data_IF_550581515705
#
_entry.id   IF_550581515705
#
_cell.length_a   1.000
_cell.length_b   1.000
_cell.length_c   1.000
_cell.angle_alpha   90.00
_cell.angle_beta   90.00
_cell.angle_gamma   90.00
#
_symmetry.space_group_name_H-M   'P 1'
#
loop_
_entity.id
_entity.type
_entity.pdbx_description
1 polymer ?
#
# COMPACT_ATOMS: atom_id res chain seq x y z
N UNK A 1 35.51 -2.02 20.88
CA UNK A 1 33.60 -2.55 20.88
C UNK A 1 32.64 -1.54 19.82
N UNK A 2 33.60 -0.30 19.64
CA UNK A 2 32.94 0.43 18.58
C UNK A 2 33.15 0.05 17.04
N UNK A 3 34.23 -0.14 16.77
CA UNK A 3 34.39 -0.46 15.48
C UNK A 3 33.45 -1.50 14.35
N UNK A 4 33.15 -2.37 15.26
CA UNK A 4 32.10 -3.62 14.86
C UNK A 4 30.78 -2.71 14.35
N UNK A 5 30.49 -2.32 15.51
CA UNK A 5 29.27 -1.88 15.35
C UNK A 5 28.73 -0.51 14.18
N UNK A 6 29.42 0.02 13.44
CA UNK A 6 29.55 0.98 12.68
C UNK A 6 29.45 0.03 11.22
N UNK A 7 30.64 -0.11 11.35
CA UNK A 7 30.99 -1.42 9.90
C UNK A 7 29.43 -2.63 9.95
N UNK A 8 28.66 -2.98 10.74
CA UNK A 8 27.60 -4.03 10.81
C UNK A 8 26.36 -2.92 10.08
N UNK A 9 26.13 -1.68 11.00
CA UNK A 9 25.42 -0.53 10.67
C UNK A 9 25.20 -0.05 8.84
N UNK A 10 26.59 -0.09 8.53
CA UNK A 10 27.04 0.19 6.91
C UNK A 10 26.39 -0.73 6.18
N UNK A 11 27.05 -2.62 6.76
CA UNK A 11 26.64 -3.08 5.95
C UNK A 11 25.22 -2.99 5.78
N UNK A 12 24.29 -3.30 6.98
CA UNK A 12 22.56 -3.45 6.47
C UNK A 12 22.13 -2.46 5.88
N UNK A 13 22.62 -1.14 6.26
CA UNK A 13 22.71 0.08 5.03
C UNK A 13 22.60 -0.04 3.56
N UNK A 14 23.89 -0.76 3.45
CA UNK A 14 24.12 -1.15 1.83
C UNK A 14 23.11 -1.86 1.26
N UNK A 15 22.95 -3.27 2.37
CA UNK A 15 21.73 -4.77 2.18
C UNK A 15 20.81 -4.01 1.33
N UNK A 16 19.98 -3.01 2.46
CA UNK A 16 18.51 -2.48 2.21
C UNK A 16 18.45 -1.61 1.23
N UNK A 17 19.60 -0.63 1.27
CA UNK A 17 19.72 0.44 -0.09
C UNK A 17 19.67 -0.55 -1.49
N UNK A 18 20.51 -1.41 -1.65
CA UNK A 18 20.10 -2.43 -2.61
C UNK A 18 18.87 -3.04 -2.99
N UNK A 19 18.52 -3.74 -1.61
CA UNK A 19 16.77 -4.55 -1.88
C UNK A 19 16.11 -3.39 -2.22
N UNK A 20 15.81 -2.01 -2.02
CA UNK A 20 14.78 -1.32 -2.08
C UNK A 20 14.76 -0.86 -3.72
N UNK A 21 15.81 -1.45 -4.23
CA UNK A 21 15.44 -1.74 -6.13
C UNK A 21 13.95 -2.89 -6.70
N UNK A 22 14.08 -3.74 -5.90
CA UNK A 22 12.86 -4.67 -5.98
C UNK A 22 11.51 -3.90 -6.00
N UNK A 23 11.62 -2.91 -5.65
CA UNK A 23 10.08 -1.67 -5.62
C UNK A 23 10.17 -0.43 -6.96
N UNK A 24 9.18 -0.09 -7.23
CA UNK A 24 9.08 1.07 -8.26
C UNK A 24 8.66 2.53 -7.11
N UNK A 25 9.95 3.31 -7.36
CA UNK A 25 9.86 4.66 -6.75
C UNK A 25 9.37 5.79 -7.42
N UNK A 26 8.67 6.73 -6.73
CA UNK A 26 8.41 8.27 -7.94
C UNK A 26 9.58 8.64 -7.58
N UNK A 27 10.58 8.66 -6.20
CA UNK A 27 11.46 9.17 -5.81
C UNK A 27 12.62 7.75 -4.76
N UNK A 28 13.38 7.84 -5.85
CA UNK A 28 14.47 6.43 -5.08
C UNK A 28 15.19 6.99 -4.02
N UNK A 29 15.48 6.50 -2.79
CA UNK A 29 15.70 7.02 -1.64
C UNK A 29 17.06 6.88 -1.90
N UNK A 30 18.12 7.76 -1.18
CA UNK A 30 19.61 8.21 -1.59
C UNK A 30 20.08 7.25 -0.14
N UNK A 31 19.00 6.73 0.73
CA UNK A 31 19.91 5.73 2.49
C UNK A 31 18.44 5.21 2.61
N UNK A 32 19.38 3.90 3.26
CA UNK A 32 18.11 3.29 3.88
C UNK A 32 17.24 3.25 4.43
N UNK A 33 18.28 4.11 5.86
CA UNK A 33 17.31 4.59 6.97
C UNK A 33 18.02 5.51 7.92
N UNK A 34 17.32 6.11 8.85
CA UNK A 34 17.53 6.93 9.79
C UNK A 34 17.14 6.61 10.84
N UNK A 35 18.14 6.73 11.76
CA UNK A 35 17.81 6.45 13.49
C UNK A 35 16.93 7.71 14.26
N UNK A 36 16.25 7.54 14.85
CA UNK A 36 15.62 8.89 15.88
C UNK A 36 16.36 8.95 17.23
N UNK A 37 16.30 9.26 17.99
CA UNK A 37 16.98 9.46 19.31
C UNK A 37 16.73 8.51 20.26
N UNK A 38 15.14 8.07 19.93
CA UNK A 38 14.34 7.27 20.94
C UNK A 38 14.29 5.53 20.08
N UNK A 39 15.19 5.65 19.89
CA UNK A 39 15.39 4.14 18.54
C UNK A 39 14.52 3.63 17.73
N UNK A 40 13.84 4.60 16.99
CA UNK A 40 12.71 4.36 16.29
C UNK A 40 13.87 4.58 15.14
N UNK A 41 13.37 3.83 13.84
CA UNK A 41 13.47 3.67 12.43
C UNK A 41 13.14 4.03 10.95
N UNK A 42 13.37 5.59 10.99
CA UNK A 42 12.63 5.90 9.93
C UNK A 42 13.48 5.20 8.19
N UNK A 43 12.32 4.23 7.77
CA UNK A 43 12.88 3.79 6.46
C UNK A 43 12.71 4.73 5.26
N UNK A 44 13.60 4.88 4.40
CA UNK A 44 13.92 5.41 3.39
C UNK A 44 13.38 7.11 2.97
N UNK A 45 13.58 7.53 4.35
CA UNK A 45 12.78 8.84 4.47
C UNK A 45 12.57 9.69 3.77
N UNK A 46 13.62 9.95 2.57
CA UNK A 46 13.36 10.53 1.36
C UNK A 46 13.28 10.03 0.57
N UNK A 47 12.58 8.52 0.51
CA UNK A 47 11.96 7.85 -0.96
C UNK A 47 10.48 7.80 -0.75
N UNK A 48 9.65 8.31 -1.89
CA UNK A 48 8.47 8.34 -2.33
C UNK A 48 7.81 7.49 -3.16
N UNK A 49 6.39 6.40 -2.57
CA UNK A 49 5.97 5.59 -3.04
C UNK A 49 4.86 5.28 -3.28
N UNK A 50 4.54 4.39 -4.08
CA UNK A 50 2.90 4.35 -3.88
C UNK A 50 3.01 2.85 -3.74
N UNK A 51 1.70 2.17 -3.16
CA UNK A 51 1.89 0.84 -3.01
C UNK A 51 0.56 0.74 -4.00
N UNK A 52 -0.32 1.21 -4.45
CA UNK A 52 -1.39 0.53 -5.98
C UNK A 52 -0.39 -0.04 -6.93
N UNK A 53 0.66 1.05 -7.06
CA UNK A 53 1.23 1.46 -8.44
C UNK A 53 2.38 0.00 -8.62
N UNK A 54 3.26 -0.47 -7.45
CA UNK A 54 4.08 -1.54 -7.16
C UNK A 54 2.84 -2.77 -7.19
N UNK A 55 1.68 -2.91 -6.39
CA UNK A 55 0.25 -3.94 -6.48
C UNK A 55 -0.20 -4.59 -7.54
N UNK A 56 -0.02 -2.97 -8.83
CA UNK A 56 -1.48 -2.96 -9.56
C UNK A 56 -1.00 -2.73 -10.67
N UNK A 57 -0.16 -1.52 -11.45
CA UNK A 57 0.08 -0.92 -12.32
C UNK A 57 1.56 -1.34 -13.00
N UNK A 58 2.54 -1.73 -11.76
CA UNK A 58 3.69 -2.22 -12.04
C UNK A 58 3.61 -3.81 -13.05
N UNK A 59 2.74 -4.30 -12.16
CA UNK A 59 2.33 -5.99 -13.08
C UNK A 59 1.33 -5.83 -14.35
N UNK A 60 0.96 -4.88 -14.87
CA UNK A 60 -0.11 -4.51 -16.13
C UNK A 60 1.16 -4.09 -16.48
N UNK A 61 2.14 -3.07 -16.69
CA UNK A 61 3.40 -2.89 -16.84
C UNK A 61 4.08 -3.84 -17.81
N UNK A 62 4.22 -5.06 -17.07
CA UNK A 62 4.93 -6.20 -17.42
C UNK A 62 4.04 -7.27 -18.04
N UNK A 63 3.25 -6.72 -18.78
CA UNK A 63 2.70 -7.53 -19.58
C UNK A 63 1.70 -8.42 -19.39
N UNK A 64 1.33 -8.25 -17.12
CA UNK A 64 0.54 -9.35 -16.77
C UNK A 64 -0.84 -8.86 -16.57
N UNK A 65 -1.12 -8.02 -17.06
CA UNK A 65 -2.74 -7.44 -16.89
C UNK A 65 -3.81 -8.65 -16.91
N UNK A 66 -3.89 -9.21 -17.67
CA UNK A 66 -4.62 -10.81 -17.96
C UNK A 66 -4.66 -11.66 -16.87
N UNK A 67 -3.37 -11.31 -16.12
CA UNK A 67 -3.33 -12.64 -15.19
C UNK A 67 -4.08 -12.10 -13.97
N UNK A 68 -4.28 -13.32 -13.23
CA UNK A 68 -5.56 -13.50 -12.06
C UNK A 68 -4.74 -12.95 -10.99
N UNK A 69 -5.22 -11.48 -10.64
CA UNK A 69 -4.30 -10.83 -8.80
C UNK A 69 -4.91 -11.06 -7.74
N UNK A 70 -6.46 -11.47 -7.97
CA UNK A 70 -7.21 -12.07 -6.70
C UNK A 70 -7.87 -13.06 -6.96
N UNK A 71 -8.19 -13.60 -5.75
CA UNK A 71 -9.55 -14.72 -5.96
C UNK A 71 -10.58 -14.31 -4.80
N UNK A 72 -11.73 -14.33 -4.99
CA UNK A 72 -12.85 -14.29 -3.45
C UNK A 72 -13.72 -15.69 -3.38
N UNK A 73 -13.61 -15.92 -2.12
CA UNK A 73 -14.01 -17.37 -2.01
C UNK A 73 -15.53 -17.17 -1.46
N UNK A 74 -16.74 -16.84 -1.39
CA UNK A 74 -17.74 -16.78 -0.75
C UNK A 74 -18.17 -17.82 0.25
N UNK A 75 -19.15 -17.73 1.00
CA UNK A 75 -19.52 -18.55 2.03
C UNK A 75 -20.00 -19.99 1.60
N UNK A 76 -20.24 -19.74 0.02
CA UNK A 76 -20.85 -21.07 -0.38
C UNK A 76 -19.89 -21.42 -1.02
N UNK A 77 -19.05 -20.87 -1.03
CA UNK A 77 -17.33 -22.03 -1.56
C UNK A 77 -17.19 -21.74 -3.35
N UNK A 78 -18.20 -20.90 -3.60
CA UNK A 78 -17.98 -20.07 -5.04
C UNK A 78 -16.71 -19.08 -5.22
N UNK A 79 -16.27 -19.46 -6.47
CA UNK A 79 -14.49 -18.93 -6.30
C UNK A 79 -14.99 -17.66 -7.64
N UNK A 80 -14.36 -16.94 -7.10
CA UNK A 80 -14.39 -15.55 -8.04
C UNK A 80 -12.87 -14.72 -8.01
N UNK A 81 -12.26 -14.86 -9.55
CA UNK A 81 -11.22 -14.25 -9.73
C UNK A 81 -11.78 -13.02 -10.44
N UNK A 82 -10.12 -11.95 -9.98
CA UNK A 82 -9.94 -11.44 -10.33
C UNK A 82 -8.58 -10.45 -11.35
N UNK A 83 -8.78 -10.37 -12.48
CA UNK A 83 -7.21 -10.08 -12.75
C UNK A 83 -6.81 -8.71 -12.85
N UNK A 84 -5.64 -8.24 -13.04
CA UNK A 84 -4.92 -7.27 -12.93
C UNK A 84 -5.98 -5.85 -13.32
N UNK A 85 -5.85 -5.65 -14.46
CA UNK A 85 -6.70 -5.11 -15.37
C UNK A 85 -8.05 -4.89 -14.95
N UNK A 86 -9.08 -5.87 -14.20
CA UNK A 86 -10.21 -5.33 -13.65
C UNK A 86 -10.20 -4.61 -12.47
N UNK A 87 -8.98 -5.19 -11.75
CA UNK A 87 -8.64 -4.57 -9.94
C UNK A 87 -8.11 -3.11 -10.68
N UNK A 88 -7.70 -2.82 -11.63
CA UNK A 88 -7.19 -1.58 -12.45
C UNK A 88 -8.33 -0.42 -12.14
N UNK A 89 -9.31 -0.98 -13.28
CA UNK A 89 -10.48 -0.64 -13.55
C UNK A 89 -11.71 0.15 -12.13
N UNK A 90 -11.24 -1.39 -11.63
CA UNK A 90 -12.35 -0.85 -10.47
C UNK A 90 -11.66 0.16 -9.12
N UNK A 91 -10.28 0.11 -8.89
CA UNK A 91 -9.50 1.32 -8.32
C UNK A 91 -9.50 2.43 -8.78
N UNK A 92 -9.79 2.36 -9.90
CA UNK A 92 -9.88 3.69 -11.26
C UNK A 92 -10.83 4.04 -10.59
N UNK A 93 -11.96 3.66 -11.15
CA UNK A 93 -13.51 4.36 -10.38
C UNK A 93 -13.98 4.70 -9.22
N UNK A 94 -13.17 3.85 -8.48
CA UNK A 94 -13.53 3.70 -6.79
C UNK A 94 -12.88 5.74 -6.20
N UNK A 95 -12.23 5.27 -6.43
CA UNK A 95 -10.78 6.32 -7.23
C UNK A 95 -11.17 8.24 -7.59
N UNK A 96 -12.10 7.29 -9.02
CA UNK A 96 -12.31 8.71 -9.10
C UNK A 96 -14.24 9.15 -8.09
N UNK A 97 -14.67 8.54 -7.60
CA UNK A 97 -15.45 8.88 -6.66
C UNK A 97 -15.34 9.19 -5.55
N UNK A 98 -14.21 8.68 -4.86
CA UNK A 98 -13.21 9.32 -3.40
C UNK A 98 -12.87 10.60 -3.68
N UNK A 99 -12.32 10.76 -4.48
CA UNK A 99 -11.77 11.82 -5.08
C UNK A 99 -12.47 13.05 -5.63
N UNK A 100 -13.44 13.24 -5.98
CA UNK A 100 -15.21 13.75 -6.12
C UNK A 100 -15.29 13.76 -4.93
N UNK A 101 -15.94 13.50 -4.44
CA UNK A 101 -16.46 13.42 -2.77
C UNK A 101 -15.17 14.34 -1.64
N UNK A 102 -14.03 14.01 -1.94
CA UNK A 102 -13.17 14.90 -1.23
C UNK A 102 -12.30 16.58 -1.84
N UNK A 103 -13.05 16.33 -2.85
CA UNK A 103 -12.29 17.24 -4.06
C UNK A 103 -12.32 19.14 -3.02
N UNK A 104 -13.20 19.44 -2.42
CA UNK A 104 -12.68 20.92 -1.19
C UNK A 104 -12.11 20.54 0.19
N UNK A 105 -11.47 19.25 0.40
CA UNK A 105 -10.75 18.87 1.25
C UNK A 105 -9.13 18.36 0.67
N UNK A 106 -8.12 18.92 1.81
CA UNK A 106 -7.07 18.64 1.82
C UNK A 106 -6.86 17.01 1.78
N UNK A 107 -6.43 16.57 1.00
CA UNK A 107 -6.06 14.75 0.49
C UNK A 107 -5.64 14.55 2.11
N UNK A 108 -4.29 14.82 2.23
CA UNK A 108 -3.21 14.66 3.03
C UNK A 108 -3.64 14.61 4.66
N UNK A 109 -4.98 15.42 5.02
CA UNK A 109 -5.57 15.37 5.65
C UNK A 109 -6.67 14.88 6.06
N UNK A 110 -7.02 13.99 4.95
CA UNK A 110 -8.40 13.05 5.26
C UNK A 110 -7.95 11.52 5.69
N UNK A 111 -8.69 11.34 6.27
CA UNK A 111 -8.84 9.56 6.85
C UNK A 111 -9.75 8.97 7.06
N UNK A 112 -9.57 7.57 6.20
CA UNK A 112 -10.62 6.77 5.88
C UNK A 112 -11.10 5.72 6.80
N UNK A 113 -11.84 5.04 7.40
CA UNK A 113 -12.46 4.19 8.00
C UNK A 113 -13.07 3.04 7.10
N UNK A 114 -12.53 1.64 7.04
CA UNK A 114 -13.15 1.30 6.29
C UNK A 114 -13.40 0.08 6.75
N UNK A 115 -14.90 -0.04 7.36
CA UNK A 115 -15.75 -1.19 8.22
C UNK A 115 -16.37 -2.37 7.03
N UNK A 116 -15.84 -2.98 6.80
CA UNK A 116 -16.20 -4.38 5.68
C UNK A 116 -15.64 -5.49 6.36
N UNK A 117 -16.30 -7.03 5.63
CA UNK A 117 -15.96 -8.08 5.76
C UNK A 117 -14.46 -8.19 4.62
N UNK A 118 -13.91 -9.51 4.69
CA UNK A 118 -12.88 -9.69 4.06
C UNK A 118 -13.12 -9.80 2.13
N UNK A 119 -13.65 -8.77 1.28
CA UNK A 119 -14.08 -9.03 0.14
C UNK A 119 -13.41 -8.33 -0.43
N UNK A 120 -13.86 -8.65 -2.00
CA UNK A 120 -13.34 -8.03 -3.05
C UNK A 120 -13.51 -6.17 -2.72
N UNK A 121 -14.47 -5.84 -1.95
CA UNK A 121 -14.67 -4.56 -1.54
C UNK A 121 -14.32 -3.64 -1.31
N UNK A 122 -14.00 -4.56 -0.16
CA UNK A 122 -12.62 -3.62 0.90
C UNK A 122 -11.44 -3.69 0.42
N UNK A 123 -10.61 -4.87 -0.42
CA UNK A 123 -9.22 -4.62 -1.43
C UNK A 123 -9.23 -3.30 -1.98
N UNK A 124 -10.55 -3.27 -2.68
CA UNK A 124 -10.97 -2.17 -3.77
C UNK A 124 -10.10 -0.89 -2.83
N UNK A 125 -11.22 -1.03 -2.01
CA UNK A 125 -11.17 0.45 -0.81
C UNK A 125 -10.00 0.57 -0.35
N UNK A 126 -9.18 0.24 -0.33
CA UNK A 126 -7.66 0.03 0.62
C UNK A 126 -6.75 0.87 -1.05
N UNK A 127 -6.94 -0.06 -2.32
CA UNK A 127 -6.20 -0.02 -2.77
C UNK A 127 -6.41 1.64 -3.18
N UNK A 128 -7.45 2.25 -3.41
CA UNK A 128 -7.95 3.09 -3.81
C UNK A 128 -7.65 4.49 -2.57
N UNK A 129 -7.77 4.39 -1.52
CA UNK A 129 -6.56 5.04 -0.29
C UNK A 129 -5.92 5.21 -0.74
N UNK A 130 -5.10 3.97 -1.15
CA UNK A 130 -3.69 4.14 -1.03
C UNK A 130 -2.76 4.80 -2.27
N UNK A 131 -3.93 4.38 -3.67
CA UNK A 131 -3.51 5.05 -4.74
C UNK A 131 -3.60 6.77 -4.78
N UNK A 132 -4.59 7.42 -3.81
CA UNK A 132 -5.00 8.89 -3.83
C UNK A 132 -3.73 9.67 -2.44
N UNK A 133 -3.08 8.58 -1.91
CA UNK A 133 -2.44 8.58 -0.93
C UNK A 133 -3.30 8.66 0.63
N UNK A 134 -4.76 8.27 0.76
CA UNK A 134 -5.38 8.71 1.70
C UNK A 134 -4.69 7.60 2.85
N UNK A 135 -4.82 8.29 4.15
CA UNK A 135 -4.41 7.23 4.84
C UNK A 135 -6.01 6.68 5.53
N UNK A 136 -5.69 5.23 5.86
CA UNK A 136 -6.60 4.13 6.00
C UNK A 136 -6.97 3.41 7.24
N UNK A 137 -7.74 2.74 7.98
CA UNK A 137 -7.69 1.88 8.94
C UNK A 137 -8.65 1.31 8.50
N UNK A 138 -8.56 -0.46 8.68
CA UNK A 138 -9.73 -1.46 8.59
C UNK A 138 -10.14 -1.74 9.65
N UNK A 139 -11.56 -2.17 9.79
CA UNK A 139 -12.21 -2.48 10.65
C UNK A 139 -12.74 -3.70 10.24
N UNK A 140 -12.95 -5.05 11.11
CA UNK A 140 -13.75 -6.30 10.59
C UNK A 140 -15.10 -5.90 10.89
N UNK A 141 -16.14 -6.59 10.11
CA UNK A 141 -17.53 -6.53 10.56
C UNK A 141 -18.22 -7.15 11.70
N UNK A 142 -17.28 -7.87 12.08
CA UNK A 142 -17.85 -8.42 13.77
C UNK A 142 -17.36 -7.72 15.18
N UNK A 143 -16.47 -6.30 14.55
CA UNK A 143 -16.79 -5.24 15.38
C UNK A 143 -18.04 -4.53 15.97
N UNK A 144 -18.50 -5.13 17.71
CA UNK A 144 -19.47 -3.86 17.77
C UNK A 144 -19.51 -2.26 17.56
N UNK A 145 -20.46 -1.55 17.50
CA UNK A 145 -20.55 -0.18 17.93
C UNK A 145 -19.71 0.43 18.51
N UNK A 146 -19.47 0.49 19.49
CA UNK A 146 -18.74 0.27 20.91
C UNK A 146 -17.35 0.05 20.61
N UNK A 147 -16.64 -0.41 20.00
CA UNK A 147 -15.08 -0.81 19.92
C UNK A 147 -14.72 0.27 18.48
N UNK A 148 -15.94 0.87 17.75
CA UNK A 148 -15.13 1.97 16.98
C UNK A 148 -15.67 2.76 16.96
#
# INVERSE_FOLDING_TARGET
>A
MTRDKNKLDSKFKNFWLKESKLVEWYRKPSFAFTKRKNNYVDWYPDGKINIFDNCVTKNIKLGLGKKIAIYCINKNKQIKSYTYNEINEKVNSFSNILATQLKNKKISSCKIMIHASASIESSISMLSCAKLGIHFSVIFEDFAAEAI
#
